data_IF_237403269269
#
_entry.id   IF_237403269269
#
_cell.length_a   1.000
_cell.length_b   1.000
_cell.length_c   1.000
_cell.angle_alpha   90.00
_cell.angle_beta   90.00
_cell.angle_gamma   90.00
#
_symmetry.space_group_name_H-M   'P 1'
#
loop_
_entity.id
_entity.type
_entity.pdbx_description
1 polymer ?
#
# COMPACT_ATOMS: atom_id res chain seq x y z
N UNK A 1 11.74 -12.61 0.24
CA UNK A 1 10.79 -12.67 0.19
C UNK A 1 9.79 -12.77 1.64
N UNK A 2 10.85 -11.62 2.34
CA UNK A 2 10.90 -12.05 4.53
C UNK A 2 9.40 -11.43 4.68
N UNK A 3 8.22 -11.72 4.19
CA UNK A 3 7.03 -11.36 4.86
C UNK A 3 7.26 -10.83 6.49
N UNK A 4 6.61 -9.61 6.79
CA UNK A 4 6.79 -9.23 8.27
C UNK A 4 5.82 -10.52 9.27
N UNK A 5 5.77 -10.12 10.66
CA UNK A 5 4.96 -11.10 11.24
C UNK A 5 3.50 -11.49 11.36
N UNK A 6 3.07 -10.20 10.56
CA UNK A 6 1.85 -10.38 10.37
C UNK A 6 1.19 -11.10 9.15
N UNK A 7 1.50 -11.57 8.38
CA UNK A 7 1.55 -11.76 6.98
C UNK A 7 1.97 -13.78 7.09
N UNK A 8 2.61 -13.90 8.47
CA UNK A 8 3.06 -14.93 8.69
C UNK A 8 1.34 -15.80 9.26
N UNK A 9 1.01 -14.60 10.32
CA UNK A 9 -0.43 -15.32 10.68
C UNK A 9 -1.70 -14.80 9.96
N UNK A 10 -1.27 -14.62 8.50
CA UNK A 10 -2.54 -14.39 7.73
C UNK A 10 -3.41 -12.97 7.99
N UNK A 11 -3.10 -11.93 8.62
CA UNK A 11 -3.68 -10.98 9.15
C UNK A 11 -2.85 -9.78 7.51
N UNK A 12 -4.39 -9.36 7.57
CA UNK A 12 -4.01 -7.84 6.11
C UNK A 12 -3.51 -6.75 7.23
N UNK A 13 -2.88 -5.86 6.55
CA UNK A 13 -1.68 -4.88 6.94
C UNK A 13 -2.15 -3.72 6.89
N UNK A 14 -2.76 -2.45 6.92
CA UNK A 14 -3.16 -1.20 6.64
C UNK A 14 -2.70 -0.39 7.38
N UNK A 15 -2.02 0.73 6.00
CA UNK A 15 -1.63 1.56 6.98
C UNK A 15 -2.07 3.27 6.93
N UNK A 16 -1.80 3.73 8.10
CA UNK A 16 -2.36 4.56 8.26
C UNK A 16 -1.61 6.22 8.72
N UNK A 17 -1.79 7.12 8.40
CA UNK A 17 -2.53 7.75 7.77
C UNK A 17 -1.13 8.09 6.80
N UNK A 18 -1.53 7.64 5.30
CA UNK A 18 0.02 8.33 4.37
C UNK A 18 -0.14 9.26 3.50
N UNK A 19 0.21 10.25 3.30
CA UNK A 19 0.22 11.67 2.22
C UNK A 19 0.77 11.73 1.84
N UNK A 20 2.01 11.76 1.80
CA UNK A 20 3.18 11.98 0.91
C UNK A 20 3.35 11.23 -0.08
N UNK A 21 3.60 11.01 -1.22
CA UNK A 21 4.04 10.49 -2.38
C UNK A 21 4.92 9.10 -2.35
N UNK A 22 6.03 10.01 -1.95
CA UNK A 22 7.28 8.99 -2.03
C UNK A 22 6.56 8.06 -0.21
N UNK A 23 6.07 7.85 0.07
CA UNK A 23 5.78 7.00 2.04
C UNK A 23 4.03 6.26 1.06
N UNK A 24 3.78 6.78 0.22
CA UNK A 24 3.29 6.10 -1.14
C UNK A 24 3.81 4.80 -1.48
N UNK A 25 4.54 5.05 -2.16
CA UNK A 25 5.08 4.45 -3.21
C UNK A 25 5.60 3.29 -2.35
N UNK A 26 6.34 4.04 -1.37
CA UNK A 26 7.20 3.14 0.14
C UNK A 26 6.41 1.58 0.37
N UNK A 27 5.38 2.24 0.79
CA UNK A 27 4.33 1.37 1.42
C UNK A 27 3.51 0.07 0.79
N UNK A 28 3.37 0.46 -0.71
CA UNK A 28 2.81 -0.27 -1.90
C UNK A 28 4.52 -1.33 -1.93
N UNK A 29 5.47 -0.35 -1.98
CA UNK A 29 6.56 -1.88 -2.36
C UNK A 29 6.55 -2.66 -1.10
N UNK A 30 6.35 -2.39 -0.14
CA UNK A 30 6.20 -3.21 1.20
C UNK A 30 4.94 -4.34 0.62
N UNK A 31 3.97 -4.12 0.26
CA UNK A 31 2.96 -5.18 0.46
C UNK A 31 2.04 -4.83 1.35
N UNK A 32 1.93 -3.43 1.60
CA UNK A 32 0.52 -3.55 2.32
C UNK A 32 -0.69 -3.62 2.08
N UNK A 33 -1.76 -4.10 2.44
CA UNK A 33 -2.90 -4.39 1.65
C UNK A 33 -3.70 -3.74 2.09
N UNK A 34 -3.83 -2.31 2.43
CA UNK A 34 -4.73 -0.86 2.16
C UNK A 34 -3.56 0.29 2.84
N UNK A 35 -4.00 1.21 2.29
CA UNK A 35 -3.34 2.83 2.57
C UNK A 35 -4.44 3.63 2.78
N UNK A 36 -4.62 4.23 4.17
CA UNK A 36 -5.92 5.19 4.43
C UNK A 36 -4.86 6.78 4.25
N UNK A 37 -5.15 7.33 3.72
CA UNK A 37 -4.96 8.91 3.06
C UNK A 37 -5.72 9.85 3.24
N UNK A 38 -5.88 10.95 3.66
CA UNK A 38 -6.42 11.89 3.47
C UNK A 38 -6.73 12.51 2.06
N UNK A 39 -5.62 12.10 1.21
CA UNK A 39 -5.42 12.50 -0.60
C UNK A 39 -5.93 11.34 -1.41
N UNK A 40 -6.76 10.79 -1.80
CA UNK A 40 -7.26 9.59 -2.35
C UNK A 40 -6.51 10.14 -3.77
N UNK A 41 -6.71 11.24 -4.06
CA UNK A 41 -6.03 10.89 -5.92
C UNK A 41 -4.85 10.99 -5.72
N UNK A 42 -3.85 11.18 -4.93
CA UNK A 42 -2.48 10.76 -4.88
C UNK A 42 -2.57 9.50 -4.52
N UNK A 43 -3.32 8.37 -4.59
CA UNK A 43 -3.02 7.05 -4.85
C UNK A 43 -4.03 6.18 -6.22
N UNK A 44 -2.87 6.75 -7.21
CA UNK A 44 -3.87 6.53 -8.62
C UNK A 44 -3.33 5.04 -9.48
N UNK A 45 -4.17 4.38 -9.68
CA UNK A 45 -4.00 3.42 -10.61
C UNK A 45 -3.00 3.41 -11.46
N UNK A 46 -2.86 4.34 -11.85
CA UNK A 46 -1.12 4.85 -12.51
C UNK A 46 0.09 4.53 -11.60
N UNK A 47 -0.06 4.68 -10.48
CA UNK A 47 0.68 4.09 -10.09
C UNK A 47 1.16 3.10 -9.10
N UNK A 48 -0.27 2.77 -9.02
CA UNK A 48 -0.37 0.89 -8.24
C UNK A 48 0.25 0.07 -9.22
N UNK A 49 -0.25 0.91 -11.00
CA UNK A 49 0.34 -0.21 -12.00
C UNK A 49 1.79 -0.48 -12.16
N UNK A 50 2.37 0.75 -11.72
CA UNK A 50 4.02 1.05 -12.30
C UNK A 50 4.49 0.02 -10.99
N UNK A 51 3.80 -0.60 -9.67
CA UNK A 51 4.47 -1.73 -9.05
C UNK A 51 3.96 -3.03 -9.36
N UNK A 52 2.99 -3.15 -10.22
CA UNK A 52 2.71 -4.53 -10.83
C UNK A 52 0.96 -4.80 -10.02
N UNK A 53 0.86 -3.97 -9.33
CA UNK A 53 -0.60 -4.41 -8.18
C UNK A 53 -1.54 -3.79 -8.75
N UNK A 54 -2.74 -4.02 -8.43
CA UNK A 54 -4.00 -3.56 -8.54
C UNK A 54 -4.87 -3.65 -7.43
N UNK A 55 -5.70 -2.52 -6.90
CA UNK A 55 -6.69 -2.35 -6.14
C UNK A 55 -7.96 -3.04 -6.09
N UNK A 56 -8.60 -3.29 -5.78
CA UNK A 56 -9.98 -3.75 -5.91
C UNK A 56 -10.72 -2.63 -4.98
N UNK A 57 -11.08 -1.71 -5.78
CA UNK A 57 -12.01 -0.69 -5.20
C UNK A 57 -13.08 -1.63 -4.48
#
# INVERSE_FOLDING_TARGET
MAGGKARECCLMVNVWTVNEIADIDRMVALGVDGIITDYPGRVQWRRLLDHGVSFML
#
